data_IF_281886270566
#
_entry.id   IF_281886270566
#
_cell.length_a   1.000
_cell.length_b   1.000
_cell.length_c   1.000
_cell.angle_alpha   90.00
_cell.angle_beta   90.00
_cell.angle_gamma   90.00
#
_symmetry.space_group_name_H-M   'P 1'
#
loop_
_entity.id
_entity.type
_entity.pdbx_description
1 polymer ?
#
# COMPACT_ATOMS: atom_id res chain seq x y z
N UNK A 1 -5.62 -12.23 -17.71
CA UNK A 1 -5.51 -11.35 -16.51
C UNK A 1 -6.71 -11.26 -16.29
N UNK A 2 -7.07 -11.64 -15.16
CA UNK A 2 -8.66 -11.74 -14.51
C UNK A 2 -8.85 -9.60 -14.75
N UNK A 3 -10.38 -9.72 -14.69
CA UNK A 3 -10.78 -8.15 -14.57
C UNK A 3 -10.46 -7.66 -13.40
N UNK A 4 -10.75 -8.67 -12.15
CA UNK A 4 -10.37 -7.92 -11.03
C UNK A 4 -8.95 -7.06 -11.23
N UNK A 5 -8.29 -7.92 -11.74
CA UNK A 5 -6.40 -7.67 -11.75
C UNK A 5 -6.48 -6.44 -12.01
N UNK A 6 -6.88 -6.54 -13.46
CA UNK A 6 -7.02 -4.60 -13.92
C UNK A 6 -7.53 -3.56 -13.32
N UNK A 7 -8.58 -3.60 -12.67
CA UNK A 7 -9.46 -3.03 -12.02
C UNK A 7 -8.53 -2.26 -10.58
N UNK A 8 -7.89 -3.48 -10.29
CA UNK A 8 -6.84 -3.45 -9.05
C UNK A 8 -5.91 -2.72 -9.31
N UNK A 9 -5.16 -3.16 -10.66
CA UNK A 9 -3.59 -2.02 -11.27
C UNK A 9 -4.17 -0.69 -11.60
N UNK A 10 -5.73 -0.02 -12.02
CA UNK A 10 -5.97 0.83 -12.13
C UNK A 10 -6.13 1.89 -11.07
N UNK A 11 -6.38 1.27 -10.07
CA UNK A 11 -6.91 2.13 -8.55
C UNK A 11 -5.41 2.43 -8.61
N UNK A 12 -4.42 1.24 -8.47
CA UNK A 12 -3.28 1.82 -7.86
C UNK A 12 -2.62 2.94 -8.78
N UNK A 13 -2.93 2.66 -10.28
CA UNK A 13 -2.54 4.04 -11.05
C UNK A 13 -3.14 5.35 -10.47
N UNK A 14 -4.41 5.16 -10.55
CA UNK A 14 -5.55 6.60 -9.71
C UNK A 14 -4.80 7.24 -8.55
N UNK A 15 -4.54 6.24 -7.59
CA UNK A 15 -3.39 6.32 -6.57
C UNK A 15 -2.33 7.20 -6.55
N UNK A 16 -1.65 6.95 -7.86
CA UNK A 16 -0.24 7.56 -7.85
C UNK A 16 -0.44 8.67 -8.71
N UNK A 17 -1.60 8.91 -9.64
CA UNK A 17 -1.62 10.57 -10.06
C UNK A 17 -2.75 11.44 -9.07
N UNK A 18 -2.89 11.06 -8.19
CA UNK A 18 -3.74 11.59 -6.61
C UNK A 18 -2.68 12.17 -6.01
N UNK A 19 -1.51 11.52 -5.71
CA UNK A 19 -0.69 11.49 -4.84
C UNK A 19 0.26 12.43 -5.70
N UNK A 20 0.46 13.30 -6.88
CA UNK A 20 1.17 13.45 -8.13
C UNK A 20 -0.13 15.17 -8.07
N UNK A 21 -0.93 15.22 -7.08
CA UNK A 21 -2.20 16.41 -7.15
C UNK A 21 -2.18 16.84 -8.90
N UNK A 22 -2.89 15.07 -9.93
CA UNK A 22 -2.73 15.48 -10.81
C UNK A 22 -4.49 15.12 -11.06
N UNK A 23 -5.26 14.99 -10.14
CA UNK A 23 -6.85 14.59 -9.96
C UNK A 23 -7.38 15.50 -8.88
N UNK A 24 -8.79 15.56 -8.82
CA UNK A 24 -9.40 16.24 -8.41
C UNK A 24 -10.00 14.85 -6.51
N UNK A 25 -9.43 13.91 -6.87
CA UNK A 25 -10.00 12.91 -5.58
C UNK A 25 -8.64 13.20 -5.16
N UNK A 26 -8.81 13.09 -3.36
CA UNK A 26 -7.73 13.43 -2.73
C UNK A 26 -7.21 12.07 -2.62
N UNK A 27 -5.91 12.15 -2.29
CA UNK A 27 -4.81 10.81 -2.19
C UNK A 27 -5.16 9.63 -1.38
N UNK A 28 -5.78 9.97 0.12
CA UNK A 28 -6.58 9.55 0.67
C UNK A 28 -7.59 8.64 0.48
N UNK A 29 -8.45 9.34 -0.17
CA UNK A 29 -9.77 8.39 -0.89
C UNK A 29 -9.61 7.53 -1.59
N UNK A 30 -8.04 7.66 -2.53
CA UNK A 30 -7.41 6.79 -3.69
C UNK A 30 -7.32 5.41 -3.18
N UNK A 31 -6.46 5.85 -1.22
CA UNK A 31 -6.00 4.65 -0.68
C UNK A 31 -7.12 3.68 -0.35
N UNK A 32 -8.31 4.55 0.33
CA UNK A 32 -10.15 3.70 0.82
C UNK A 32 -10.61 3.16 -0.17
N UNK A 33 -10.17 3.74 -1.57
CA UNK A 33 -10.46 2.73 -2.83
C UNK A 33 -9.60 1.19 -3.22
N UNK A 34 -8.63 1.37 -3.14
CA UNK A 34 -7.95 0.42 -2.87
C UNK A 34 -8.28 -0.29 -1.88
N UNK A 35 -8.25 -0.11 -0.68
CA UNK A 35 -8.77 -1.30 0.60
C UNK A 35 -10.22 -1.75 0.43
N UNK A 36 -10.73 -0.56 0.05
CA UNK A 36 -11.89 -1.46 0.31
C UNK A 36 -12.05 -2.76 -1.06
N UNK A 37 -11.69 -2.34 -2.00
CA UNK A 37 -11.77 -2.95 -3.06
C UNK A 37 -11.03 -4.84 -3.12
N UNK A 38 -9.84 -4.49 -2.26
CA UNK A 38 -9.28 -5.62 -1.52
C UNK A 38 -9.84 -6.52 -0.79
N UNK A 39 -10.62 -5.88 0.23
CA UNK A 39 -11.38 -6.53 1.24
C UNK A 39 -12.58 -6.93 0.55
N UNK A 40 -13.07 -6.40 -0.40
CA UNK A 40 -14.14 -6.94 -0.96
C UNK A 40 -13.82 -8.41 -2.15
N UNK A 41 -12.58 -8.23 -2.54
CA UNK A 41 -12.77 -9.66 -3.40
C UNK A 41 -11.22 -10.94 -2.68
N UNK A 42 -11.74 -11.33 -1.63
CA UNK A 42 -10.68 -11.90 -0.79
C UNK A 42 -10.19 -13.05 -1.20
N UNK A 43 -10.87 -13.60 -2.39
CA UNK A 43 -10.63 -14.67 -3.62
C UNK A 43 -9.29 -14.36 -4.10
N UNK A 44 -9.15 -13.13 -4.39
CA UNK A 44 -7.52 -12.73 -5.16
C UNK A 44 -6.84 -11.96 -4.43
N UNK A 45 -6.74 -12.38 -3.28
CA UNK A 45 -5.13 -12.28 -2.11
C UNK A 45 -4.29 -12.49 -2.82
N UNK A 46 -3.81 -13.54 -2.98
CA UNK A 46 -2.74 -13.88 -3.70
C UNK A 46 -2.15 -12.94 -5.07
N UNK A 47 -3.02 -12.73 -5.97
CA UNK A 47 -2.92 -11.76 -6.69
C UNK A 47 -2.34 -10.07 -6.38
N UNK A 48 -3.29 -9.78 -5.18
CA UNK A 48 -3.05 -8.56 -4.96
C UNK A 48 -1.82 -8.60 -3.60
N UNK A 49 -1.01 -9.73 -3.33
CA UNK A 49 -0.36 -9.61 -2.83
C UNK A 49 0.82 -9.58 -3.69
N UNK A 50 1.11 -10.35 -4.93
CA UNK A 50 2.13 -10.21 -5.69
C UNK A 50 2.00 -8.43 -6.35
N UNK A 51 0.28 -7.96 -6.56
CA UNK A 51 1.10 -6.49 -6.83
C UNK A 51 1.26 -5.82 -6.39
N UNK A 52 1.28 -5.61 -4.72
CA UNK A 52 1.91 -4.91 -3.42
C UNK A 52 3.42 -5.22 -3.51
N UNK A 53 3.77 -6.35 -3.96
CA UNK A 53 5.23 -6.85 -3.83
C UNK A 53 5.76 -5.65 -5.51
N UNK A 54 5.28 -5.68 -6.50
CA UNK A 54 5.80 -5.21 -7.48
C UNK A 54 5.39 -3.47 -7.09
N UNK A 55 4.95 -2.90 -6.47
CA UNK A 55 4.83 -1.80 -6.19
C UNK A 55 5.99 -1.55 -5.03
N UNK A 56 6.21 -1.87 -4.15
CA UNK A 56 7.37 -1.83 -3.22
C UNK A 56 8.73 -2.16 -3.79
N UNK A 57 8.70 -2.88 -5.16
CA UNK A 57 9.89 -3.34 -5.76
C UNK A 57 9.88 -1.86 -7.25
N UNK A 58 8.94 -1.40 -6.90
CA UNK A 58 9.17 -0.20 -8.79
C UNK A 58 9.54 1.82 -7.29
N UNK A 59 10.42 1.59 -8.36
CA UNK A 59 11.13 3.31 -7.83
C UNK A 59 10.06 4.31 -8.20
N UNK A 60 8.57 4.28 -8.93
CA UNK A 60 7.90 5.37 -8.72
C UNK A 60 6.43 5.32 -8.31
N UNK A 61 6.36 3.98 -7.08
CA UNK A 61 5.28 3.78 -7.10
C UNK A 61 5.10 3.88 -5.91
N UNK A 62 3.87 4.47 -5.13
CA UNK A 62 3.56 4.86 -3.64
C UNK A 62 3.75 3.96 -2.46
N UNK A 63 4.69 3.77 -1.57
CA UNK A 63 4.57 3.10 -0.70
C UNK A 63 3.95 2.71 0.57
N UNK A 64 3.47 3.88 0.72
CA UNK A 64 2.11 4.35 1.39
C UNK A 64 1.00 4.17 0.98
N UNK A 65 0.77 3.73 -0.26
CA UNK A 65 -0.77 2.92 -0.64
C UNK A 65 -0.77 1.24 -0.47
N UNK A 66 0.34 0.68 -0.01
CA UNK A 66 0.88 -0.83 0.66
C UNK A 66 0.69 -0.71 2.15
N UNK A 67 1.20 0.50 2.89
CA UNK A 67 1.48 0.77 4.46
C UNK A 67 0.67 0.70 4.59
N UNK A 68 -0.81 1.51 3.86
CA UNK A 68 -2.17 2.10 4.45
C UNK A 68 -2.96 0.97 4.28
N UNK A 69 -2.63 0.04 3.56
CA UNK A 69 -3.55 -0.97 3.20
C UNK A 69 -3.47 -2.17 4.49
N UNK A 70 -2.16 -1.90 4.29
CA UNK A 70 -1.77 -3.69 5.47
C UNK A 70 -1.93 -3.08 7.22
N UNK A 71 -1.58 -1.40 7.23
CA UNK A 71 -2.67 -1.20 8.77
C UNK A 71 -3.61 -1.96 8.27
N UNK A 72 -4.91 -2.13 7.97
CA UNK A 72 -6.19 -2.35 8.42
C UNK A 72 -5.76 -4.12 8.00
N UNK A 73 -5.44 -4.47 7.00
CA UNK A 73 -5.36 -5.85 6.37
C UNK A 73 -4.34 -7.00 6.83
N UNK A 74 -2.84 -6.30 7.55
CA UNK A 74 -1.96 -7.34 7.89
C UNK A 74 -1.37 -8.66 7.75
N UNK A 75 -1.78 -8.47 6.20
CA UNK A 75 -0.60 -9.52 5.50
C UNK A 75 0.48 -9.89 6.07
N UNK A 76 0.82 -11.35 6.51
CA UNK A 76 2.47 -11.57 7.10
C UNK A 76 3.02 -11.38 5.28
N UNK A 77 2.41 -11.83 3.99
CA UNK A 77 3.53 -12.11 3.03
C UNK A 77 4.01 -10.97 2.81
N UNK A 78 3.50 -9.67 2.74
CA UNK A 78 4.01 -8.32 2.61
C UNK A 78 5.11 -8.19 3.87
N UNK A 79 4.50 -8.36 4.91
CA UNK A 79 5.61 -8.30 5.84
C UNK A 79 7.04 -8.70 5.92
N UNK A 80 7.19 -10.13 5.57
CA UNK A 80 7.83 -11.26 4.92
C UNK A 80 8.56 -10.68 4.23
N UNK A 81 7.74 -10.14 3.17
CA UNK A 81 8.64 -9.61 1.49
C UNK A 81 9.19 -8.52 2.00
N UNK A 82 9.25 -7.13 2.57
CA UNK A 82 9.54 -5.95 3.00
C UNK A 82 10.83 -7.01 3.72
N UNK A 83 10.86 -7.12 4.76
CA UNK A 83 11.73 -8.00 5.39
C UNK A 83 12.62 -8.52 4.68
N UNK A 84 12.41 -9.42 3.84
CA UNK A 84 13.64 -9.84 3.09
C UNK A 84 14.55 -9.13 1.94
N UNK A 85 13.82 -7.75 1.55
CA UNK A 85 14.11 -6.58 0.68
C UNK A 85 14.89 -5.67 1.41
N UNK A 86 14.47 -5.53 2.80
CA UNK A 86 15.60 -4.67 3.48
C UNK A 86 16.89 -4.60 3.56
N UNK A 87 17.89 -4.34 3.03
CA UNK A 87 19.29 -4.00 2.58
C UNK A 87 19.67 -3.00 3.88
N UNK A 88 20.52 -3.71 5.01
CA UNK A 88 20.90 -2.81 6.10
C UNK A 88 21.86 -1.72 5.45
N UNK A 89 22.97 -2.10 4.42
CA UNK A 89 23.51 -1.13 3.44
C UNK A 89 23.10 0.40 2.99
N UNK A 90 22.22 1.05 3.28
CA UNK A 90 22.12 2.54 2.78
C UNK A 90 21.48 3.13 1.58
N UNK A 91 20.31 2.26 1.06
CA UNK A 91 19.81 2.65 -0.01
C UNK A 91 18.88 3.02 0.88
N UNK A 92 18.48 4.21 0.33
CA UNK A 92 17.28 5.12 0.35
C UNK A 92 15.73 4.59 0.51
N UNK A 93 16.15 3.45 -0.49
CA UNK A 93 14.48 2.70 -0.25
C UNK A 93 14.09 1.79 0.88
N UNK A 94 15.52 1.87 1.58
CA UNK A 94 15.08 0.91 2.75
C UNK A 94 14.23 1.65 3.82
N UNK A 95 14.70 2.96 3.86
CA UNK A 95 14.01 3.54 4.90
C UNK A 95 13.04 3.94 4.48
N UNK A 96 12.24 3.92 3.21
CA UNK A 96 10.66 3.68 2.44
C UNK A 96 10.07 1.98 2.85
N UNK A 97 10.83 1.46 2.55
CA UNK A 97 10.11 -0.04 3.27
C UNK A 97 10.35 -0.23 4.59
N UNK A 98 10.83 0.44 5.42
CA UNK A 98 10.77 0.94 6.81
C UNK A 98 9.56 0.93 7.71
N UNK A 99 8.70 2.16 6.75
CA UNK A 99 7.77 2.88 7.18
C UNK A 99 6.45 1.72 6.36
N UNK A 100 6.79 1.45 6.02
CA UNK A 100 5.99 0.30 5.43
C UNK A 100 5.29 -0.69 6.97
N UNK A 101 6.94 -1.25 7.52
CA UNK A 101 6.85 -2.55 8.43
C UNK A 101 6.31 -1.51 9.77
N UNK A 102 6.13 -0.69 9.86
CA UNK A 102 5.77 0.69 10.83
C UNK A 102 3.93 0.25 11.31
N UNK A 103 3.28 0.36 9.73
CA UNK A 103 1.85 0.08 9.91
C UNK A 103 1.61 -1.61 10.53
N UNK A 104 2.24 -2.47 10.97
CA UNK A 104 2.05 -3.91 11.21
C UNK A 104 2.54 -3.45 12.47
N UNK A 105 3.02 -2.52 13.31
CA UNK A 105 3.00 -2.22 14.94
C UNK A 105 1.72 -1.46 15.11
N UNK A 106 1.39 -1.40 16.40
CA UNK A 106 0.64 -1.59 17.45
C UNK A 106 0.71 0.11 17.33
N UNK A 107 1.13 1.00 17.42
CA UNK A 107 1.65 2.61 16.81
C UNK A 107 2.05 2.35 15.77
N UNK A 108 0.90 3.20 14.76
CA UNK A 108 1.36 3.72 13.23
C UNK A 108 1.61 5.45 13.28
N UNK A 109 2.56 5.71 13.38
CA UNK A 109 2.73 7.00 13.29
C UNK A 109 2.22 8.05 12.60
N UNK A 110 2.23 7.03 11.28
CA UNK A 110 1.82 8.28 10.34
C UNK A 110 0.05 7.92 10.14
N UNK A 111 -0.68 7.58 11.07
CA UNK A 111 -2.13 6.89 10.90
C UNK A 111 -2.84 8.11 11.36
N UNK A 112 -2.28 8.98 11.64
CA UNK A 112 -2.92 10.46 12.23
C UNK A 112 -3.00 11.32 10.84
N UNK A 113 -2.13 11.13 9.49
CA UNK A 113 -2.18 11.97 8.52
C UNK A 113 -3.61 11.44 7.67
N UNK A 114 -4.14 10.21 8.18
CA UNK A 114 -5.15 9.71 7.46
C UNK A 114 -6.42 10.26 8.43
N UNK A 115 -7.47 10.84 7.53
CA UNK A 115 -8.88 10.69 8.65
C UNK A 115 -9.32 9.58 8.79
N UNK A 116 -9.37 8.65 7.99
CA UNK A 116 -9.81 7.08 7.98
C UNK A 116 -8.95 6.53 9.61
N UNK A 117 -8.10 6.66 9.84
CA UNK A 117 -7.72 5.82 10.84
C UNK A 117 -7.83 6.82 12.58
N UNK A 118 -7.80 8.15 11.84
CA UNK A 118 -7.62 9.40 13.48
C UNK A 118 -9.06 8.73 14.22
N UNK A 119 -10.26 7.90 13.62
CA UNK A 119 -11.28 7.94 14.54
C UNK A 119 -11.23 6.58 14.83
N UNK A 120 -10.21 6.03 15.02
CA UNK A 120 -10.43 4.21 15.44
C UNK A 120 -10.16 4.29 17.19
#
# INVERSE_FOLDING_TARGET
MSEVIKQFDMLCDVAMAAFGEELEISYEMSLLNILEFVKNNPEYKDDFVGGFKIILMSNNSPFEAVAFCMRELQWPEIKEFVISKMNPSQDPRSEALRSVLTAYDEFWPDADIYQYYSMS
#
